data_IF_182051906004
#
_entry.id   IF_182051906004
#
_cell.length_a   1.000
_cell.length_b   1.000
_cell.length_c   1.000
_cell.angle_alpha   90.00
_cell.angle_beta   90.00
_cell.angle_gamma   90.00
#
_symmetry.space_group_name_H-M   'P 1'
#
loop_
_entity.id
_entity.type
_entity.pdbx_description
1 polymer ?
#
# COMPACT_ATOMS: atom_id res chain seq x y z
N UNK A 1 -20.51 -29.07 -20.91
CA UNK A 1 -21.19 -29.19 -19.81
C UNK A 1 -19.83 -28.46 -18.79
N UNK A 2 -20.25 -27.44 -18.01
CA UNK A 2 -19.90 -26.89 -16.84
C UNK A 2 -19.68 -27.63 -15.35
N UNK A 3 -18.86 -27.23 -14.85
CA UNK A 3 -18.38 -28.10 -13.58
C UNK A 3 -17.82 -26.78 -12.53
N UNK A 4 -18.24 -26.96 -11.28
CA UNK A 4 -17.86 -26.17 -10.21
C UNK A 4 -16.85 -26.19 -9.50
N UNK A 5 -15.95 -24.88 -9.58
CA UNK A 5 -14.85 -25.63 -8.88
C UNK A 5 -14.97 -23.80 -7.53
N UNK A 6 -14.82 -24.20 -6.59
CA UNK A 6 -14.47 -22.93 -5.82
C UNK A 6 -13.16 -23.11 -5.19
N UNK A 7 -13.17 -21.49 -5.40
CA UNK A 7 -11.56 -20.56 -4.84
C UNK A 7 -11.96 -20.45 -3.46
N UNK A 8 -10.63 -20.76 -2.48
CA UNK A 8 -10.73 -20.59 -0.94
C UNK A 8 -9.47 -20.38 -0.61
N UNK A 9 -9.40 -18.80 0.67
CA UNK A 9 -8.19 -18.80 0.54
C UNK A 9 -8.37 -18.69 2.64
N UNK A 10 -6.63 -19.52 2.98
CA UNK A 10 -7.01 -19.88 4.48
C UNK A 10 -6.15 -18.65 5.29
N UNK A 11 -6.02 -17.47 3.91
CA UNK A 11 -4.65 -16.61 4.64
C UNK A 11 -5.64 -15.30 5.53
N UNK A 12 -4.94 -14.30 6.42
CA UNK A 12 -5.65 -13.24 6.14
C UNK A 12 -5.51 -12.14 5.46
N UNK A 13 -5.80 -12.59 3.95
CA UNK A 13 -5.35 -10.98 3.32
C UNK A 13 -6.40 -10.50 2.08
N UNK A 14 -5.94 -9.72 1.47
CA UNK A 14 -6.93 -9.77 -0.11
C UNK A 14 -6.24 -10.05 -0.94
N UNK A 15 -6.89 -11.38 -1.81
CA UNK A 15 -6.04 -11.89 -3.10
C UNK A 15 -6.84 -11.56 -3.93
N UNK A 16 -5.96 -11.23 -4.85
CA UNK A 16 -6.86 -11.11 -6.24
C UNK A 16 -6.50 -12.68 -6.76
N UNK A 17 -7.82 -13.24 -7.48
CA UNK A 17 -7.12 -14.72 -8.54
C UNK A 17 -8.39 -14.19 -9.99
N UNK A 18 -6.93 -14.41 -10.80
CA UNK A 18 -7.51 -14.35 -12.43
C UNK A 18 -7.79 -15.84 -12.91
N UNK A 19 -8.37 -16.25 -13.65
CA UNK A 19 -8.44 -17.76 -14.17
C UNK A 19 -8.16 -17.29 -15.67
N UNK A 20 -7.59 -17.91 -16.11
CA UNK A 20 -7.35 -17.67 -17.74
C UNK A 20 -7.78 -19.42 -18.64
N UNK A 21 -8.58 -18.74 -19.23
CA UNK A 21 -9.24 -20.51 -19.98
C UNK A 21 -8.61 -20.36 -21.32
N UNK A 22 -8.79 -21.70 -21.98
CA UNK A 22 -8.26 -21.57 -23.28
C UNK A 22 -7.93 -20.67 -24.18
N UNK A 23 -9.51 -19.93 -24.31
CA UNK A 23 -9.45 -18.54 -25.68
C UNK A 23 -8.90 -17.38 -24.33
N UNK A 24 -8.00 -16.40 -25.43
CA UNK A 24 -7.31 -15.12 -24.21
C UNK A 24 -8.36 -14.30 -23.51
N UNK A 25 -9.98 -14.48 -24.11
CA UNK A 25 -11.45 -13.58 -23.97
C UNK A 25 -12.00 -13.99 -22.58
N UNK A 26 -11.41 -15.28 -22.18
CA UNK A 26 -12.00 -16.07 -21.43
C UNK A 26 -11.45 -15.63 -20.11
N UNK A 27 -11.25 -14.64 -19.18
CA UNK A 27 -10.50 -14.27 -17.93
C UNK A 27 -12.04 -13.91 -17.31
N UNK A 28 -11.62 -14.81 -16.09
CA UNK A 28 -12.06 -14.42 -14.98
C UNK A 28 -11.43 -13.92 -14.02
N UNK A 29 -12.13 -12.65 -13.64
CA UNK A 29 -11.27 -12.23 -11.96
C UNK A 29 -12.48 -12.01 -10.67
N UNK A 30 -11.78 -12.29 -9.68
CA UNK A 30 -12.66 -11.74 -8.80
C UNK A 30 -11.29 -11.94 -7.35
N UNK A 31 -12.00 -11.20 -5.97
CA UNK A 31 -11.14 -11.14 -4.68
C UNK A 31 -11.68 -12.28 -4.13
N UNK A 32 -11.24 -12.07 -3.35
CA UNK A 32 -11.42 -13.46 -2.08
C UNK A 32 -10.69 -12.35 -0.94
N UNK A 33 -11.15 -12.04 0.41
CA UNK A 33 -10.98 -10.63 1.17
C UNK A 33 -11.12 -11.18 2.53
N UNK A 34 -10.50 -12.41 3.00
CA UNK A 34 -9.83 -12.57 4.80
C UNK A 34 -9.96 -14.14 4.25
N UNK A 35 -9.33 -14.27 5.91
CA UNK A 35 -9.64 -15.82 6.09
C UNK A 35 -10.86 -16.69 5.94
N UNK A 36 -11.34 -17.93 5.12
CA UNK A 36 -12.17 -18.96 4.96
C UNK A 36 -12.96 -18.12 3.74
N UNK A 37 -13.04 -16.94 3.51
CA UNK A 37 -13.43 -16.42 1.80
C UNK A 37 -13.55 -17.48 0.97
N UNK A 38 -14.83 -17.61 0.01
CA UNK A 38 -14.83 -18.63 -0.65
C UNK A 38 -15.45 -18.41 -2.28
N UNK A 39 -14.94 -18.88 -3.75
CA UNK A 39 -15.85 -18.15 -4.45
C UNK A 39 -16.34 -19.26 -5.53
N UNK A 40 -17.49 -19.80 -5.70
CA UNK A 40 -17.68 -20.83 -6.81
C UNK A 40 -17.95 -20.34 -8.14
N UNK A 41 -17.19 -21.00 -9.17
CA UNK A 41 -16.98 -20.43 -10.39
C UNK A 41 -17.50 -21.80 -11.09
N UNK A 42 -17.95 -21.30 -12.41
CA UNK A 42 -17.84 -22.63 -13.34
C UNK A 42 -17.51 -22.71 -14.59
N UNK A 43 -16.76 -23.68 -14.89
CA UNK A 43 -15.85 -24.05 -15.72
C UNK A 43 -16.02 -25.12 -16.70
N UNK A 44 -15.65 -25.35 -17.59
CA UNK A 44 -15.98 -26.35 -19.01
C UNK A 44 -14.84 -27.07 -18.72
N UNK A 45 -14.82 -28.40 -19.23
CA UNK A 45 -14.00 -29.39 -19.47
C UNK A 45 -12.56 -28.72 -20.01
N UNK A 46 -11.40 -28.91 -19.08
CA UNK A 46 -10.13 -28.33 -20.25
C UNK A 46 -8.98 -28.01 -18.68
N UNK A 47 -7.85 -27.34 -18.89
CA UNK A 47 -6.94 -27.22 -18.58
C UNK A 47 -6.92 -25.29 -18.43
N UNK A 48 -6.81 -24.42 -17.13
CA UNK A 48 -6.85 -23.43 -16.88
C UNK A 48 -5.55 -23.16 -15.86
N UNK A 49 -5.10 -21.87 -15.75
CA UNK A 49 -4.22 -21.38 -15.08
C UNK A 49 -4.74 -20.09 -13.95
N UNK A 50 -4.73 -20.54 -12.73
CA UNK A 50 -5.07 -19.39 -11.51
C UNK A 50 -3.82 -18.35 -11.39
N UNK A 51 -3.87 -16.81 -11.95
CA UNK A 51 -2.81 -16.19 -11.40
C UNK A 51 -3.79 -15.59 -10.09
N UNK A 52 -2.62 -15.93 -9.23
CA UNK A 52 -3.38 -15.67 -7.68
C UNK A 52 -1.94 -14.14 -7.41
N UNK A 53 -2.88 -12.96 -6.86
CA UNK A 53 -1.32 -12.31 -6.43
C UNK A 53 -2.59 -11.34 -4.87
N UNK A 54 -1.92 -11.21 -3.90
CA UNK A 54 -1.71 -11.07 -2.61
C UNK A 54 -1.82 -9.30 -2.63
N UNK A 55 -2.35 -8.36 -2.96
CA UNK A 55 -2.63 -7.57 -3.05
C UNK A 55 -1.98 -6.44 -1.93
N UNK A 56 -1.83 -7.10 -1.19
CA UNK A 56 -1.27 -6.52 0.61
C UNK A 56 0.57 -6.49 0.14
N UNK A 57 1.02 -7.91 -0.11
CA UNK A 57 2.42 -7.71 -0.54
C UNK A 57 3.16 -7.90 -1.89
N UNK A 58 1.69 -7.94 -2.59
CA UNK A 58 2.14 -8.03 -4.26
C UNK A 58 2.78 -9.23 -4.24
N UNK A 59 3.24 -10.64 -3.87
CA UNK A 59 3.33 -11.76 -4.21
C UNK A 59 2.76 -12.18 -4.80
N UNK A 60 2.97 -13.34 -6.04
CA UNK A 60 2.22 -13.64 -7.27
C UNK A 60 2.62 -15.40 -7.24
N UNK A 61 1.38 -16.26 -7.69
CA UNK A 61 1.61 -17.30 -7.65
C UNK A 61 0.76 -17.63 -8.40
N UNK A 62 0.82 -18.77 -9.40
CA UNK A 62 0.65 -19.27 -10.39
C UNK A 62 0.13 -20.78 -10.14
N UNK A 63 -1.28 -21.51 -10.43
CA UNK A 63 -1.99 -22.57 -10.25
C UNK A 63 -2.32 -22.97 -11.00
N UNK A 64 -1.97 -24.12 -12.24
CA UNK A 64 -2.56 -24.77 -12.98
C UNK A 64 -3.41 -25.64 -12.55
N UNK A 65 -4.68 -25.86 -12.73
CA UNK A 65 -5.63 -26.32 -12.40
C UNK A 65 -6.62 -27.51 -14.04
N UNK A 66 -6.98 -28.28 -13.46
CA UNK A 66 -7.79 -28.85 -15.09
C UNK A 66 -8.95 -29.49 -14.01
N UNK A 67 -10.09 -29.91 -15.19
CA UNK A 67 -11.21 -29.67 -14.83
C UNK A 67 -11.78 -30.79 -15.61
N UNK A 68 -12.02 -31.78 -15.09
CA UNK A 68 -12.55 -32.98 -16.17
C UNK A 68 -13.98 -33.45 -15.79
N UNK A 69 -14.55 -34.34 -17.11
CA UNK A 69 -15.26 -34.75 -16.97
C UNK A 69 -16.42 -35.30 -15.79
N UNK A 70 -15.61 -36.15 -14.71
CA UNK A 70 -16.17 -37.00 -13.70
C UNK A 70 -15.74 -35.97 -12.33
N UNK A 71 -15.17 -34.71 -12.46
CA UNK A 71 -15.25 -33.94 -11.39
C UNK A 71 -16.37 -32.90 -11.31
N UNK A 72 -17.31 -33.14 -10.52
CA UNK A 72 -18.69 -32.24 -10.12
C UNK A 72 -17.98 -31.52 -9.59
N UNK A 73 -17.59 -31.39 -8.65
CA UNK A 73 -16.74 -30.18 -7.44
C UNK A 73 -15.13 -30.65 -7.09
N UNK A 74 -14.48 -28.85 -7.64
CA UNK A 74 -13.03 -29.18 -7.33
C UNK A 74 -13.13 -27.85 -6.42
N UNK A 75 -12.29 -27.98 -5.18
CA UNK A 75 -11.80 -26.95 -4.38
C UNK A 75 -10.27 -26.54 -4.45
N UNK A 76 -9.92 -25.54 -4.73
CA UNK A 76 -8.62 -24.79 -4.97
C UNK A 76 -8.33 -23.81 -3.48
N UNK A 77 -7.59 -24.33 -2.92
CA UNK A 77 -6.81 -23.59 -1.71
C UNK A 77 -5.79 -22.25 -2.26
N UNK A 78 -6.11 -21.30 -2.12
CA UNK A 78 -5.25 -20.54 -2.46
C UNK A 78 -4.43 -19.25 -1.67
N UNK A 79 -3.32 -19.14 -1.91
CA UNK A 79 -2.73 -17.96 -1.01
C UNK A 79 -1.17 -18.86 -0.22
N UNK A 80 -0.24 -18.30 0.18
CA UNK A 80 1.03 -18.75 0.84
C UNK A 80 0.92 -20.21 1.35
N UNK A 81 1.64 -20.92 1.28
CA UNK A 81 1.56 -22.24 1.70
C UNK A 81 2.16 -22.79 3.00
N UNK A 82 2.47 -21.48 3.30
CA UNK A 82 3.15 -21.56 4.92
C UNK A 82 2.55 -21.13 6.15
N UNK A 83 1.44 -20.87 6.00
CA UNK A 83 0.21 -20.40 7.08
C UNK A 83 -0.35 -22.17 7.61
N UNK A 84 0.30 -22.96 8.19
CA UNK A 84 -0.20 -24.12 8.71
C UNK A 84 -1.23 -24.22 9.73
N UNK A 85 -2.38 -23.75 8.60
CA UNK A 85 -3.80 -24.01 9.38
C UNK A 85 -4.89 -24.75 8.22
N UNK A 86 -4.41 -26.08 8.38
CA UNK A 86 -5.22 -27.05 7.76
C UNK A 86 -6.54 -27.41 8.10
N UNK A 87 -7.41 -26.71 7.75
CA UNK A 87 -8.85 -27.98 7.72
C UNK A 87 -10.09 -26.70 6.56
N UNK A 88 -10.54 -27.46 5.56
CA UNK A 88 -11.38 -28.49 5.97
C UNK A 88 -11.87 -29.18 4.28
N UNK A 89 -12.11 -30.58 4.85
CA UNK A 89 -12.68 -31.29 3.48
C UNK A 89 -11.50 -32.22 2.87
N UNK A 90 -10.89 -33.04 2.99
CA UNK A 90 -10.41 -33.74 2.61
C UNK A 90 -10.61 -34.17 0.87
N UNK A 91 -9.77 -33.41 0.09
CA UNK A 91 -9.93 -33.74 -1.43
C UNK A 91 -8.14 -34.13 -1.48
N UNK A 92 -7.64 -35.49 -2.75
CA UNK A 92 -6.84 -35.90 -2.66
C UNK A 92 -6.61 -34.80 -4.42
N UNK A 93 -5.84 -33.88 -3.66
CA UNK A 93 -5.33 -33.13 -5.11
C UNK A 93 -3.96 -33.36 -5.06
N UNK A 94 -3.76 -33.83 -6.31
CA UNK A 94 -2.54 -34.68 -6.36
C UNK A 94 -1.38 -32.84 -6.40
N UNK A 95 -0.75 -32.94 -5.83
CA UNK A 95 0.32 -32.01 -5.25
C UNK A 95 1.31 -31.92 -6.48
N UNK A 96 1.31 -31.10 -7.31
CA UNK A 96 2.35 -30.79 -8.26
C UNK A 96 2.77 -29.34 -7.05
N UNK A 97 3.51 -29.61 -5.84
CA UNK A 97 4.16 -28.03 -5.72
C UNK A 97 4.63 -27.02 -6.41
N UNK A 98 4.20 -25.86 -6.02
CA UNK A 98 4.33 -24.37 -7.08
C UNK A 98 5.73 -24.67 -7.09
N UNK A 99 6.47 -24.36 -8.08
CA UNK A 99 7.79 -24.16 -8.27
C UNK A 99 8.00 -22.56 -7.58
N UNK A 100 8.31 -22.70 -6.38
CA UNK A 100 8.73 -21.42 -5.89
C UNK A 100 10.20 -21.49 -6.12
N UNK A 101 10.61 -20.27 -6.59
CA UNK A 101 12.39 -20.04 -6.94
C UNK A 101 12.48 -19.56 -4.96
N UNK A 102 12.83 -20.60 -4.47
CA UNK A 102 12.79 -20.04 -3.39
C UNK A 102 14.69 -20.68 -3.49
N UNK A 103 15.82 -19.84 -3.59
CA UNK A 103 17.05 -20.03 -3.11
C UNK A 103 17.30 -19.41 -1.98
N UNK A 104 16.69 -20.89 -1.15
CA UNK A 104 17.54 -20.81 0.30
C UNK A 104 18.97 -20.54 0.23
N UNK A 105 19.60 -19.17 0.12
CA UNK A 105 20.76 -18.86 0.16
C UNK A 105 21.16 -18.89 1.91
N UNK A 106 21.78 -19.40 3.00
CA UNK A 106 22.21 -19.36 4.25
C UNK A 106 22.82 -17.49 4.39
N UNK A 107 21.97 -16.63 4.89
CA UNK A 107 22.42 -15.74 5.27
C UNK A 107 23.96 -15.92 7.03
N UNK A 108 24.72 -15.63 5.99
CA UNK A 108 26.14 -15.18 7.15
C UNK A 108 25.73 -14.17 8.24
N UNK A 109 25.50 -14.53 9.43
CA UNK A 109 25.36 -13.39 10.52
C UNK A 109 26.72 -13.34 10.72
N UNK A 110 27.04 -11.47 10.28
CA UNK A 110 28.12 -10.99 11.15
C UNK A 110 27.74 -9.90 11.60
N UNK A 111 28.17 -9.71 13.07
CA UNK A 111 27.64 -8.27 13.66
C UNK A 111 26.31 -8.00 14.14
N UNK A 112 26.09 -7.45 14.95
CA UNK A 112 24.76 -7.18 15.40
C UNK A 112 24.09 -5.99 14.80
N UNK A 113 22.73 -6.41 14.22
CA UNK A 113 22.32 -5.71 13.14
C UNK A 113 21.86 -3.70 13.56
N UNK A 114 22.54 -3.72 13.89
CA UNK A 114 22.10 -1.64 13.86
C UNK A 114 21.67 -1.60 12.63
N UNK A 115 20.72 -1.93 11.95
CA UNK A 115 20.84 -1.87 10.24
C UNK A 115 19.22 -0.72 10.07
N UNK A 116 18.67 0.15 11.30
CA UNK A 116 17.54 0.37 11.36
C UNK A 116 18.03 1.95 12.33
N UNK A 117 18.56 2.69 11.42
CA UNK A 117 18.97 4.31 12.35
C UNK A 117 17.54 4.92 12.14
N UNK A 118 16.36 4.59 13.28
CA UNK A 118 15.14 5.68 13.43
C UNK A 118 15.56 6.94 14.01
N UNK A 119 15.28 7.95 13.36
CA UNK A 119 15.00 9.47 13.96
C UNK A 119 13.27 9.67 13.90
N UNK A 120 13.01 10.53 15.10
CA UNK A 120 12.21 11.11 14.83
C UNK A 120 12.05 12.52 15.22
N UNK A 121 11.15 13.45 14.27
CA UNK A 121 11.05 15.07 14.22
C UNK A 121 9.48 15.12 14.87
N UNK A 122 9.55 15.88 15.86
CA UNK A 122 8.48 16.57 16.25
C UNK A 122 7.82 17.98 15.25
N UNK A 123 6.69 18.11 14.73
CA UNK A 123 6.35 19.17 13.55
C UNK A 123 6.76 20.58 14.17
N UNK A 124 6.41 20.67 15.53
CA UNK A 124 7.13 22.06 16.43
C UNK A 124 8.51 22.22 16.11
N UNK A 125 9.29 21.33 16.31
CA UNK A 125 10.46 21.29 16.53
C UNK A 125 11.65 21.09 15.46
N UNK A 126 11.79 21.46 14.41
CA UNK A 126 13.14 21.22 13.23
C UNK A 126 14.17 20.09 13.98
N UNK A 127 14.25 19.79 15.06
CA UNK A 127 15.72 18.89 15.28
C UNK A 127 14.81 17.50 15.48
N UNK A 128 16.04 16.52 14.79
CA UNK A 128 15.74 15.18 15.05
C UNK A 128 16.19 14.63 16.09
N UNK A 129 15.35 13.55 17.00
CA UNK A 129 15.78 12.76 17.68
C UNK A 129 15.72 11.65 17.78
N UNK A 130 16.47 10.34 18.82
CA UNK A 130 16.52 9.06 18.85
C UNK A 130 14.15 8.52 18.87
N UNK A 131 14.26 7.49 17.89
CA UNK A 131 12.91 7.37 17.93
C UNK A 131 12.67 6.97 19.46
N UNK A 132 11.57 6.95 19.63
CA UNK A 132 11.03 7.38 21.14
C UNK A 132 10.27 5.89 21.79
N UNK A 133 9.33 5.24 20.25
CA UNK A 133 8.33 4.34 20.49
C UNK A 133 9.17 3.04 20.59
N UNK A 134 8.78 1.49 20.53
CA UNK A 134 8.68 -0.03 20.77
C UNK A 134 9.45 -0.26 19.35
N UNK A 135 10.69 -0.92 19.88
CA UNK A 135 11.28 -1.70 18.52
C UNK A 135 11.05 -3.34 18.89
N UNK A 136 10.16 -4.19 18.41
CA UNK A 136 9.80 -5.46 18.68
C UNK A 136 10.62 -6.43 17.56
N UNK A 137 11.41 -6.85 17.88
CA UNK A 137 12.42 -8.11 16.89
C UNK A 137 11.33 -9.24 17.34
N UNK A 138 11.00 -10.19 16.19
CA UNK A 138 10.87 -11.48 15.51
C UNK A 138 12.18 -12.13 15.71
N UNK A 139 12.35 -13.06 16.91
CA UNK A 139 13.27 -13.55 17.26
C UNK A 139 13.21 -15.34 15.53
N UNK A 140 12.38 -15.35 15.78
CA UNK A 140 12.24 -16.44 14.75
C UNK A 140 12.83 -16.04 12.76
N UNK A 141 11.85 -14.45 12.81
CA UNK A 141 12.32 -13.89 11.61
C UNK A 141 13.26 -12.36 12.01
N UNK A 142 14.98 -12.27 12.23
CA UNK A 142 15.52 -11.78 12.15
C UNK A 142 15.93 -10.24 12.10
N UNK A 143 15.39 -10.53 10.41
CA UNK A 143 15.24 -9.60 9.42
C UNK A 143 13.94 -8.83 9.37
N UNK A 144 12.94 -9.20 10.13
CA UNK A 144 11.56 -8.33 10.49
C UNK A 144 11.55 -7.65 11.99
N UNK A 145 11.71 -6.55 11.84
CA UNK A 145 11.44 -5.60 13.10
C UNK A 145 9.75 -4.80 13.06
N UNK A 146 9.19 -5.33 13.91
CA UNK A 146 7.55 -4.28 14.60
C UNK A 146 8.26 -2.91 15.23
N UNK A 147 7.71 -2.30 15.15
CA UNK A 147 7.78 -0.78 15.13
C UNK A 147 6.08 -0.55 15.75
N UNK A 148 6.08 -0.39 17.14
CA UNK A 148 4.95 0.07 17.65
C UNK A 148 5.04 1.70 18.11
N UNK A 149 3.92 2.39 18.03
CA UNK A 149 3.72 3.75 18.51
C UNK A 149 3.51 3.61 19.81
N UNK A 150 4.44 4.85 20.61
CA UNK A 150 3.92 4.68 22.25
C UNK A 150 2.41 5.50 22.27
N UNK A 151 2.06 4.20 23.42
CA UNK A 151 0.36 4.35 23.78
C UNK A 151 0.10 5.99 24.46
N UNK A 152 1.13 7.22 24.43
CA UNK A 152 0.95 8.26 24.77
C UNK A 152 1.72 9.53 23.68
N UNK A 153 1.47 8.85 22.56
CA UNK A 153 2.20 9.74 21.36
C UNK A 153 0.73 11.16 20.98
N UNK A 154 1.15 11.84 22.05
CA UNK A 154 -0.03 13.47 21.60
C UNK A 154 0.90 14.08 20.79
N UNK A 155 0.42 13.86 19.35
CA UNK A 155 0.56 14.36 18.40
C UNK A 155 1.83 14.99 17.56
N UNK A 156 2.03 13.65 16.89
CA UNK A 156 2.79 14.37 15.42
C UNK A 156 4.23 13.51 15.14
N UNK A 157 5.06 12.83 15.57
CA UNK A 157 5.84 12.55 14.85
C UNK A 157 6.03 12.22 13.47
N UNK A 158 6.67 12.75 13.22
CA UNK A 158 7.42 12.02 11.34
C UNK A 158 8.70 11.19 12.09
N UNK A 159 8.92 10.02 11.92
CA UNK A 159 9.68 9.27 12.03
C UNK A 159 10.43 8.74 10.55
N UNK A 160 11.73 9.68 10.46
CA UNK A 160 12.67 9.36 9.46
C UNK A 160 13.42 7.85 9.63
N UNK A 161 13.76 7.29 8.99
CA UNK A 161 14.28 5.86 9.04
C UNK A 161 15.59 6.28 8.18
N UNK A 162 16.40 5.58 8.02
CA UNK A 162 17.63 6.14 7.15
C UNK A 162 18.22 5.07 7.51
N UNK A 163 18.91 4.18 6.06
CA UNK A 163 19.42 2.76 5.93
C UNK A 163 20.61 2.83 4.54
N UNK A 164 21.85 2.05 4.86
CA UNK A 164 22.65 1.82 3.36
C UNK A 164 21.96 0.69 2.65
N UNK A 165 21.81 0.51 1.06
CA UNK A 165 22.37 -0.44 0.43
C UNK A 165 23.05 -1.44 0.65
N UNK A 166 23.10 -2.50 -0.68
CA UNK A 166 24.08 -3.70 -0.73
C UNK A 166 25.21 -2.70 -1.36
N UNK A 167 24.90 -1.42 -2.17
CA UNK A 167 26.01 -0.84 -3.00
C UNK A 167 27.06 0.72 -1.82
N UNK A 168 26.22 0.11 -1.28
CA UNK A 168 26.62 1.28 0.06
C UNK A 168 26.11 2.73 -0.06
N UNK A 169 25.15 3.24 -1.13
CA UNK A 169 24.19 4.24 -1.25
C UNK A 169 23.28 4.75 0.06
N UNK A 170 23.26 5.57 0.58
CA UNK A 170 22.67 5.85 1.79
C UNK A 170 21.17 6.34 1.49
N UNK A 171 20.12 6.15 1.49
CA UNK A 171 18.46 6.18 1.84
C UNK A 171 18.07 6.40 2.78
N UNK A 172 16.67 7.48 2.69
CA UNK A 172 15.86 7.28 4.13
C UNK A 172 14.74 7.29 3.49
N UNK A 173 13.53 7.05 4.37
CA UNK A 173 12.17 6.98 4.04
C UNK A 173 11.52 7.56 5.36
N UNK A 174 9.95 7.89 5.36
CA UNK A 174 9.31 8.13 6.49
C UNK A 174 8.13 6.90 6.47
N UNK A 175 9.27 6.87 8.23
CA UNK A 175 7.71 5.22 8.71
C UNK A 175 6.54 5.62 8.99
N UNK A 176 5.54 5.13 8.24
CA UNK A 176 3.88 4.78 8.64
C UNK A 176 3.96 4.42 10.00
N UNK A 177 3.23 5.16 11.15
CA UNK A 177 2.95 4.39 12.31
C UNK A 177 1.75 4.02 12.87
N UNK A 178 1.82 3.12 12.19
CA UNK A 178 -0.12 2.55 12.10
C UNK A 178 -0.37 2.03 13.49
N UNK A 179 -1.85 1.91 13.73
CA UNK A 179 -2.42 1.73 14.84
C UNK A 179 -1.65 0.66 15.71
N UNK A 180 -1.99 -0.76 14.63
CA UNK A 180 -1.15 -2.12 15.20
C UNK A 180 -0.24 -2.30 14.71
N UNK A 181 0.75 -1.13 14.85
CA UNK A 181 2.40 -1.35 14.82
C UNK A 181 2.76 -1.32 12.80
N UNK A 182 3.98 -0.92 12.66
CA UNK A 182 4.40 -1.19 10.86
C UNK A 182 5.74 -1.98 11.65
N UNK A 183 5.71 -3.17 10.08
CA UNK A 183 6.77 -3.73 10.00
C UNK A 183 8.15 -3.59 8.88
N UNK A 184 9.24 -3.61 9.40
CA UNK A 184 10.41 -3.38 8.55
C UNK A 184 11.02 -4.24 8.66
N UNK A 185 11.03 -4.82 7.21
CA UNK A 185 11.66 -5.95 6.85
C UNK A 185 13.01 -5.72 5.57
N UNK A 186 14.29 -6.33 5.68
CA UNK A 186 14.77 -6.39 4.51
C UNK A 186 14.64 -7.93 3.71
N UNK A 187 14.39 -7.80 2.61
CA UNK A 187 14.28 -8.77 1.66
C UNK A 187 15.50 -9.37 1.30
N UNK A 188 16.10 -10.65 1.52
CA UNK A 188 17.32 -10.85 1.32
C UNK A 188 17.53 -10.86 -0.34
N UNK A 189 16.08 -11.19 -1.44
CA UNK A 189 16.06 -11.41 -2.62
C UNK A 189 15.39 -10.42 -3.41
N UNK A 190 16.02 -9.83 -4.29
CA UNK A 190 15.89 -8.63 -5.41
C UNK A 190 15.62 -7.39 -5.26
N UNK A 191 15.54 -6.96 -3.80
CA UNK A 191 15.54 -5.16 -3.69
C UNK A 191 16.30 -5.01 -2.23
N UNK A 192 17.64 -3.86 -2.51
CA UNK A 192 18.44 -3.99 -1.81
C UNK A 192 17.46 -2.42 -0.79
N UNK A 193 16.53 -2.22 -0.86
CA UNK A 193 15.94 -1.60 -0.97
C UNK A 193 14.52 -2.13 0.65
N UNK A 194 14.58 -1.54 1.66
CA UNK A 194 13.80 -2.78 2.82
C UNK A 194 12.39 -2.32 2.43
N UNK A 195 11.51 -3.41 2.70
CA UNK A 195 10.21 -3.25 2.82
C UNK A 195 9.53 -2.62 4.02
N UNK A 196 8.62 -1.88 3.70
CA UNK A 196 7.69 -1.42 5.07
C UNK A 196 6.06 -1.69 4.60
N UNK A 197 5.64 -2.74 5.92
CA UNK A 197 4.12 -2.84 5.37
C UNK A 197 3.11 -2.74 7.18
N UNK A 198 1.90 -2.35 6.86
CA UNK A 198 1.40 -2.22 8.14
C UNK A 198 1.48 -3.86 8.79
N UNK A 199 1.74 -3.87 10.09
CA UNK A 199 1.16 -5.24 10.83
C UNK A 199 0.02 -5.68 10.51
N UNK A 200 -1.29 -5.11 10.62
CA UNK A 200 -1.94 -5.60 10.74
C UNK A 200 -3.08 -6.13 9.29
N UNK A 201 -3.05 -6.91 9.09
CA UNK A 201 -3.86 -7.52 7.35
C UNK A 201 -4.48 -7.09 6.94
N UNK A 202 -5.39 -6.38 7.49
CA UNK A 202 -6.61 -5.39 6.98
C UNK A 202 -6.09 -3.85 6.29
N UNK A 203 -4.70 -3.41 6.91
CA UNK A 203 -3.91 -1.87 6.71
C UNK A 203 -3.30 -2.60 5.92
N UNK A 204 -3.26 -3.70 5.84
CA UNK A 204 -1.72 -4.08 4.86
C UNK A 204 -2.36 -4.15 3.31
N UNK A 205 -3.66 -4.92 3.44
CA UNK A 205 -4.27 -4.86 2.12
C UNK A 205 -4.37 -3.97 1.51
N UNK A 206 -5.16 -2.81 2.33
CA UNK A 206 -5.11 -1.50 1.80
C UNK A 206 -4.33 -0.80 1.39
N UNK A 207 -3.22 -0.68 2.32
CA UNK A 207 -1.81 0.21 2.03
C UNK A 207 -1.65 -0.58 0.39
N UNK A 208 -1.03 -1.56 0.52
CA UNK A 208 -0.65 -2.69 -0.92
C UNK A 208 -1.57 -2.42 -1.88
N UNK A 209 -2.98 -2.44 -1.71
CA UNK A 209 -3.68 -2.26 -3.05
C UNK A 209 -3.23 -1.40 -3.67
N UNK A 210 -2.67 0.52 -2.98
CA UNK A 210 -2.00 1.58 -3.38
C UNK A 210 -0.88 1.27 -4.94
N UNK A 211 -0.26 -0.01 -4.90
CA UNK A 211 0.47 -0.25 -6.02
C UNK A 211 0.12 -1.45 -6.50
N UNK A 212 -0.98 -2.19 -5.98
CA UNK A 212 -1.47 -3.72 -6.51
C UNK A 212 -2.98 -3.64 -7.19
N UNK A 213 -3.75 -2.76 -6.64
CA UNK A 213 -5.42 -2.73 -7.09
C UNK A 213 -5.27 -2.14 -8.65
N UNK A 214 -6.58 -3.04 -9.25
CA UNK A 214 -7.21 -2.15 -10.31
C UNK A 214 -8.84 -1.39 -9.48
N UNK A 215 -8.80 -0.71 -10.49
CA UNK A 215 -10.27 0.44 -9.81
C UNK A 215 -11.39 -0.49 -9.43
N UNK A 216 -11.25 -1.45 -10.46
CA UNK A 216 -13.17 -1.98 -9.66
C UNK A 216 -13.04 -2.55 -8.40
N UNK A 217 -12.07 -3.07 -7.79
CA UNK A 217 -11.93 -3.54 -6.57
C UNK A 217 -11.79 -2.90 -5.35
N UNK A 218 -11.50 -1.66 -5.45
CA UNK A 218 -11.34 -0.77 -4.08
C UNK A 218 -12.57 -0.85 -3.83
N UNK A 219 -13.86 -0.64 -3.96
CA UNK A 219 -14.81 -0.52 -3.41
C UNK A 219 -14.95 -1.65 -1.99
N UNK A 220 -14.07 -3.22 -2.79
CA UNK A 220 -14.65 -4.64 -1.82
C UNK A 220 -13.49 -4.63 -0.83
N UNK A 221 -12.60 -3.97 -1.54
CA UNK A 221 -11.15 -4.43 -0.27
C UNK A 221 -11.21 -2.72 0.96
N UNK A 222 -12.00 -2.01 0.56
CA UNK A 222 -11.89 -0.53 1.53
C UNK A 222 -13.22 -1.17 2.88
N UNK A 223 -14.56 -2.20 1.81
CA UNK A 223 -15.36 -2.72 2.80
C UNK A 223 -14.88 -3.47 3.54
N UNK A 224 -13.96 -4.42 3.20
CA UNK A 224 -13.52 -5.45 4.11
C UNK A 224 -12.38 -4.96 5.14
N UNK A 225 -11.78 -3.91 4.80
CA UNK A 225 -10.93 -3.46 5.37
C UNK A 225 -11.42 -2.30 6.87
N UNK A 226 -12.57 -2.51 6.73
CA UNK A 226 -13.72 -1.12 7.42
C UNK A 226 -14.32 -2.69 7.96
N UNK A 227 -14.27 -3.78 8.09
CA UNK A 227 -15.16 -4.81 8.71
C UNK A 227 -16.57 -4.89 8.14
N UNK A 228 -17.17 -3.91 7.66
CA UNK A 228 -18.70 -4.02 7.04
C UNK A 228 -19.08 -2.93 5.45
N UNK A 229 -19.18 -1.92 5.68
CA UNK A 229 -19.64 -1.64 4.42
C UNK A 229 -18.48 -0.45 3.78
N UNK A 230 -18.54 0.14 2.71
CA UNK A 230 -17.55 1.25 1.80
C UNK A 230 -17.82 2.29 2.15
N UNK A 231 -19.35 2.77 2.83
CA UNK A 231 -18.92 4.14 3.65
C UNK A 231 -19.31 4.12 4.91
N UNK A 232 -18.79 3.24 5.57
CA UNK A 232 -17.72 2.83 6.85
C UNK A 232 -16.77 2.95 6.96
N UNK A 233 -15.85 2.63 5.86
CA UNK A 233 -14.74 2.54 5.54
C UNK A 233 -14.30 4.52 4.97
N UNK A 234 -14.98 4.97 4.61
CA UNK A 234 -15.31 6.29 4.30
C UNK A 234 -15.03 7.04 5.94
N UNK A 235 -16.29 6.95 6.41
CA UNK A 235 -16.41 7.50 8.06
C UNK A 235 -15.33 7.04 8.87
N UNK A 236 -14.21 5.62 8.77
CA UNK A 236 -13.32 5.93 9.66
C UNK A 236 -12.26 6.71 9.38
N UNK A 237 -12.34 6.97 7.88
CA UNK A 237 -11.25 8.26 7.37
C UNK A 237 -11.51 9.49 8.15
N UNK A 238 -12.94 9.54 8.38
CA UNK A 238 -13.82 10.86 8.85
C UNK A 238 -12.96 10.82 10.63
N UNK A 239 -12.86 9.60 10.94
CA UNK A 239 -12.46 9.62 12.71
C UNK A 239 -11.21 9.04 12.97
N UNK A 240 -10.14 9.59 11.81
CA UNK A 240 -8.95 9.06 11.57
C UNK A 240 -8.02 9.36 12.49
N UNK A 241 -7.87 10.10 13.80
CA UNK A 241 -7.36 10.62 14.88
C UNK A 241 -6.12 10.07 14.92
N UNK A 242 -7.11 8.12 15.01
CA UNK A 242 -6.28 6.84 15.90
C UNK A 242 -5.20 6.69 14.58
N UNK A 243 -5.48 7.20 13.31
CA UNK A 243 -4.75 6.26 12.39
C UNK A 243 -4.59 7.00 11.23
N UNK A 244 -3.98 8.13 10.52
CA UNK A 244 -3.52 9.16 9.91
C UNK A 244 -3.25 8.39 8.55
N UNK A 245 -2.00 7.26 9.07
CA UNK A 245 -1.81 7.01 7.44
C UNK A 245 -3.16 5.84 6.60
N UNK A 246 -3.53 5.22 7.68
CA UNK A 246 -4.45 4.23 7.24
C UNK A 246 -5.94 5.29 6.28
N UNK A 247 -5.83 6.35 6.73
CA UNK A 247 -6.97 7.14 5.93
C UNK A 247 -6.75 7.72 4.58
N UNK A 248 -5.15 7.63 4.96
CA UNK A 248 -4.71 8.45 3.80
C UNK A 248 -4.96 7.26 2.85
N UNK A 249 -4.02 6.21 2.81
CA UNK A 249 -4.53 5.04 1.78
C UNK A 249 -6.01 5.07 1.49
N UNK A 250 -6.64 4.87 2.60
CA UNK A 250 -8.04 4.95 1.76
C UNK A 250 -8.32 5.63 1.29
N UNK A 251 -7.99 6.97 1.50
CA UNK A 251 -8.66 8.27 0.17
C UNK A 251 -7.87 8.23 -0.75
N UNK A 252 -6.79 7.94 -1.09
CA UNK A 252 -5.69 7.77 -2.07
C UNK A 252 -6.37 6.46 -2.88
N UNK A 253 -6.78 5.57 -2.82
CA UNK A 253 -7.70 4.26 -3.11
C UNK A 253 -8.73 5.23 -3.95
N UNK A 254 -9.82 5.95 -3.54
CA UNK A 254 -10.82 6.25 -3.79
C UNK A 254 -10.63 7.39 -4.75
N UNK A 255 -9.22 8.05 -4.71
CA UNK A 255 -9.08 8.97 -5.70
C UNK A 255 -8.47 8.21 -6.81
N UNK A 256 -7.71 7.36 -6.88
CA UNK A 256 -7.10 6.29 -7.82
C UNK A 256 -8.50 5.50 -8.36
N UNK A 257 -9.49 5.64 -7.75
CA UNK A 257 -11.04 4.67 -8.32
C UNK A 257 -11.76 5.73 -8.40
N UNK A 258 -11.42 7.50 -9.03
CA UNK A 258 -11.99 8.15 -9.55
C UNK A 258 -13.15 8.67 -8.66
N UNK A 259 -13.46 8.73 -7.36
CA UNK A 259 -14.15 8.63 -6.72
C UNK A 259 -13.66 9.26 -5.31
N UNK A 260 -12.84 10.73 -6.03
CA UNK A 260 -12.53 11.74 -4.97
C UNK A 260 -13.63 12.39 -4.49
N UNK A 261 -14.36 12.82 -4.99
CA UNK A 261 -15.85 13.26 -4.36
C UNK A 261 -16.30 13.08 -3.41
N UNK A 262 -16.60 11.53 -3.13
CA UNK A 262 -16.85 10.94 -2.06
C UNK A 262 -16.23 11.29 -0.77
N UNK A 263 -14.94 11.40 -0.80
CA UNK A 263 -13.99 12.14 0.17
C UNK A 263 -14.82 13.03 1.15
N UNK A 264 -15.63 13.86 0.86
CA UNK A 264 -16.56 15.24 1.16
C UNK A 264 -15.50 15.92 2.09
N UNK A 265 -16.23 17.10 2.95
CA UNK A 265 -15.58 18.79 3.01
C UNK A 265 -14.11 18.20 4.03
N UNK A 266 -14.11 17.25 5.21
CA UNK A 266 -13.71 16.22 6.15
C UNK A 266 -12.21 16.55 5.58
N UNK A 267 -12.01 16.23 4.41
CA UNK A 267 -10.36 15.81 4.35
C UNK A 267 -9.67 17.41 4.18
N UNK A 268 -10.02 18.44 3.91
CA UNK A 268 -9.97 19.43 4.29
C UNK A 268 -9.46 19.76 5.91
N UNK A 269 -10.36 19.41 7.28
CA UNK A 269 -10.05 19.25 8.04
C UNK A 269 -8.88 18.66 8.18
N UNK A 270 -8.79 17.22 7.62
CA UNK A 270 -7.52 16.03 8.16
C UNK A 270 -6.32 16.79 7.38
N UNK A 271 -6.33 16.91 6.56
CA UNK A 271 -5.30 18.13 6.36
C UNK A 271 -4.64 19.24 6.94
N UNK A 272 -5.66 20.08 7.32
CA UNK A 272 -5.23 21.11 8.36
C UNK A 272 -4.61 20.12 9.93
N UNK A 273 -4.92 19.12 10.51
CA UNK A 273 -4.81 18.71 11.34
C UNK A 273 -3.59 17.78 11.55
N UNK A 274 -2.93 17.10 10.44
CA UNK A 274 -2.20 16.85 9.49
C UNK A 274 -0.88 17.36 9.18
N UNK A 275 -0.74 18.58 8.84
CA UNK A 275 0.23 19.75 7.92
C UNK A 275 1.28 18.74 7.84
N UNK A 276 1.94 17.74 8.70
CA UNK A 276 3.24 17.19 8.50
C UNK A 276 2.94 16.11 7.50
N UNK A 277 1.86 15.51 7.02
CA UNK A 277 1.82 14.47 6.01
C UNK A 277 1.19 15.69 4.50
N UNK A 278 2.07 15.16 3.18
CA UNK A 278 1.66 15.92 2.26
C UNK A 278 0.67 15.12 1.54
N UNK A 279 0.42 13.85 1.85
CA UNK A 279 -0.54 13.02 1.33
C UNK A 279 -2.08 13.60 1.90
N UNK A 280 -1.87 14.03 2.88
CA UNK A 280 -3.40 14.71 3.52
C UNK A 280 -3.97 16.17 2.58
N UNK A 281 -2.68 16.90 2.48
CA UNK A 281 -2.92 18.26 1.52
C UNK A 281 -2.84 17.89 0.07
N UNK A 282 -2.41 16.87 -0.20
CA UNK A 282 -2.98 16.39 -1.88
C UNK A 282 -4.49 15.49 -1.95
N UNK A 283 -4.64 14.72 -0.53
CA UNK A 283 -6.20 14.26 -0.87
C UNK A 283 -7.31 15.34 -0.67
N UNK A 284 -7.39 16.94 0.48
CA UNK A 284 -8.17 17.57 0.48
C UNK A 284 -7.90 18.49 -1.22
N UNK A 285 -6.35 18.73 -1.96
CA UNK A 285 -6.47 19.41 -3.44
C UNK A 285 -7.53 18.56 -4.12
N UNK A 286 -7.56 17.29 -3.93
CA UNK A 286 -8.32 16.45 -4.71
C UNK A 286 -10.13 16.58 -4.85
N UNK A 287 -9.87 16.85 -3.65
CA UNK A 287 -11.71 17.03 -2.94
C UNK A 287 -11.70 18.67 -3.59
N UNK A 288 -10.85 19.55 -3.46
CA UNK A 288 -11.18 21.18 -3.91
C UNK A 288 -11.47 21.25 -5.23
N UNK A 289 -10.57 19.98 -6.17
CA UNK A 289 -10.90 20.01 -7.49
C UNK A 289 -12.11 19.99 -8.43
N UNK A 290 -12.39 18.65 -7.27
CA UNK A 290 -13.90 18.04 -7.65
C UNK A 290 -14.94 19.25 -7.64
N UNK A 291 -14.90 20.17 -6.74
CA UNK A 291 -15.39 21.35 -6.10
C UNK A 291 -15.37 22.71 -7.29
N UNK A 292 -14.83 22.32 -8.23
CA UNK A 292 -13.92 23.33 -9.28
C UNK A 292 -13.56 24.81 -8.70
N UNK A 293 -12.69 24.41 -6.87
CA UNK A 293 -12.13 25.62 -7.00
C UNK A 293 -10.25 25.21 -6.98
N UNK A 294 -10.51 25.75 -7.89
CA UNK A 294 -8.63 25.55 -8.16
C UNK A 294 -7.54 26.40 -7.83
N UNK A 295 -7.90 27.61 -7.06
CA UNK A 295 -7.39 28.64 -6.13
C UNK A 295 -6.96 27.76 -4.98
N UNK A 296 -7.88 26.96 -3.89
CA UNK A 296 -7.64 26.27 -3.02
C UNK A 296 -6.93 24.68 -3.55
N UNK A 297 -7.37 24.49 -4.60
CA UNK A 297 -6.35 23.25 -4.72
C UNK A 297 -5.24 23.48 -5.13
N UNK A 298 -4.88 24.32 -5.81
CA UNK A 298 -3.17 25.21 -6.48
C UNK A 298 -2.57 24.89 -4.30
N UNK A 299 -3.77 26.01 -3.42
CA UNK A 299 -3.19 26.27 -2.34
C UNK A 299 -2.60 25.13 -1.65
N UNK A 300 -3.35 24.10 -1.71
CA UNK A 300 -3.56 23.09 -0.80
C UNK A 300 -1.98 22.06 -1.22
N UNK A 301 -2.13 22.18 -2.36
CA UNK A 301 -0.79 21.61 -3.08
C UNK A 301 0.52 21.75 -2.68
N UNK A 302 0.70 23.39 -2.82
CA UNK A 302 1.95 24.31 -2.54
C UNK A 302 2.36 23.77 -0.77
N UNK A 303 0.85 23.84 -0.27
CA UNK A 303 1.40 23.73 1.22
C UNK A 303 2.07 22.44 1.75
N UNK A 304 0.63 21.40 0.95
CA UNK A 304 1.34 19.94 1.30
C UNK A 304 2.83 19.53 0.52
N UNK A 305 3.57 20.21 -0.04
CA UNK A 305 4.82 20.16 -0.70
C UNK A 305 5.93 20.97 0.49
N UNK A 306 5.31 21.96 1.02
CA UNK A 306 6.61 22.98 1.88
C UNK A 306 6.28 22.67 3.20
N UNK A 307 5.52 21.90 4.13
CA UNK A 307 4.95 21.26 5.13
C UNK A 307 5.61 19.79 5.54
N UNK A 308 4.61 19.11 4.56
CA UNK A 308 4.27 17.64 4.46
C UNK A 308 5.61 16.93 4.06
N UNK A 309 5.13 15.86 4.59
CA UNK A 309 6.23 14.59 4.41
C UNK A 309 5.50 13.56 3.61
N UNK A 310 6.02 13.39 2.43
CA UNK A 310 5.32 12.43 1.41
C UNK A 310 5.51 10.66 2.06
N UNK A 311 4.33 9.72 2.33
CA UNK A 311 4.60 8.84 2.44
C UNK A 311 4.50 7.55 1.31
N UNK A 312 3.48 8.25 1.03
CA UNK A 312 2.73 6.86 -0.49
C UNK A 312 3.50 7.19 -1.65
N UNK A 313 4.12 5.98 -2.40
CA UNK A 313 4.20 6.73 -3.67
C UNK A 313 3.34 7.66 -4.85
N UNK A 314 2.55 7.02 -4.40
CA UNK A 314 0.92 7.04 -5.73
C UNK A 314 0.33 8.91 -4.92
N UNK A 315 0.93 9.27 -4.24
CA UNK A 315 0.64 10.49 -3.68
C UNK A 315 1.35 11.84 -4.64
N UNK A 316 2.71 11.26 -5.17
CA UNK A 316 3.51 12.17 -6.26
C UNK A 316 2.27 12.19 -7.35
N UNK A 317 2.03 11.04 -8.02
CA UNK A 317 1.33 11.05 -8.82
C UNK A 317 0.15 11.77 -8.96
N UNK A 318 -0.46 11.50 -8.09
CA UNK A 318 -1.86 12.16 -7.53
C UNK A 318 -1.88 13.28 -7.83
N UNK A 319 -0.69 14.39 -7.02
CA UNK A 319 -0.24 15.46 -6.89
C UNK A 319 0.10 16.11 -8.60
N UNK A 320 1.08 15.21 -9.12
CA UNK A 320 1.53 15.99 -10.41
C UNK A 320 0.63 15.68 -11.44
N UNK A 321 -0.68 14.92 -11.42
CA UNK A 321 -2.10 14.99 -12.31
C UNK A 321 -2.33 16.35 -12.27
N UNK A 322 -2.85 16.39 -10.48
CA UNK A 322 -3.46 17.61 -10.31
C UNK A 322 -3.39 19.14 -11.17
N UNK A 323 -1.55 18.97 -10.75
CA UNK A 323 -1.16 20.10 -10.97
C UNK A 323 -1.05 20.35 -12.85
N UNK A 324 -0.79 18.95 -13.76
CA UNK A 324 -1.44 19.28 -15.02
C UNK A 324 -2.15 19.47 -15.53
N UNK A 325 -3.32 19.45 -14.95
CA UNK A 325 -4.58 19.46 -14.96
C UNK A 325 -4.82 20.68 -14.76
N UNK A 326 -4.33 21.36 -13.73
CA UNK A 326 -4.64 23.19 -13.70
C UNK A 326 -3.84 23.69 -14.56
N UNK A 327 -2.61 23.39 -14.88
CA UNK A 327 -1.83 24.09 -15.60
C UNK A 327 -1.88 24.44 -17.51
N UNK A 328 -2.88 23.03 -17.44
CA UNK A 328 -3.21 23.29 -18.97
C UNK A 328 -4.89 23.75 -19.40
N UNK A 329 -5.70 23.24 -17.94
CA UNK A 329 -7.24 23.22 -17.95
C UNK A 329 -7.90 24.68 -17.15
N UNK A 330 -6.80 25.22 -16.55
CA UNK A 330 -7.20 26.57 -15.92
C UNK A 330 -7.51 27.18 -16.67
N UNK A 331 -8.76 28.04 -15.94
CA UNK A 331 -9.53 29.16 -17.18
C UNK A 331 -8.62 30.74 -16.59
N UNK A 332 -7.83 30.67 -15.28
CA UNK A 332 -7.53 31.39 -14.85
C UNK A 332 -6.20 31.52 -15.82
N UNK A 333 -5.26 32.80 -16.54
CA UNK A 333 -3.77 32.50 -16.84
C UNK A 333 -2.66 32.39 -15.66
N UNK A 334 -2.78 33.56 -14.81
CA UNK A 334 -1.75 33.52 -13.60
C UNK A 334 -2.02 32.14 -12.96
N UNK A 335 -3.24 31.67 -12.82
CA UNK A 335 -3.51 29.79 -11.98
C UNK A 335 -2.64 29.04 -12.72
N UNK A 336 -2.60 29.00 -14.08
CA UNK A 336 -2.11 28.00 -14.95
C UNK A 336 -0.79 28.36 -14.98
N UNK A 337 0.18 29.94 -15.10
CA UNK A 337 1.57 29.75 -14.96
C UNK A 337 2.19 29.18 -13.20
N UNK A 338 1.54 29.57 -12.06
CA UNK A 338 1.20 28.97 -10.69
C UNK A 338 0.99 27.70 -10.67
N UNK A 339 0.89 27.06 -11.29
CA UNK A 339 0.50 25.50 -11.76
C UNK A 339 1.54 24.74 -12.39
N UNK A 340 1.74 25.31 -13.16
CA UNK A 340 3.46 24.96 -13.99
C UNK A 340 4.77 24.92 -13.12
N UNK A 341 4.55 26.49 -12.42
CA UNK A 341 6.00 26.40 -11.77
C UNK A 341 5.69 25.09 -10.80
N UNK A 342 4.91 25.08 -10.10
CA UNK A 342 4.55 24.39 -8.63
C UNK A 342 4.71 22.97 -9.59
N UNK A 343 4.20 22.34 -10.70
CA UNK A 343 4.34 21.05 -11.12
C UNK A 343 5.98 20.79 -11.42
N UNK A 344 6.58 21.85 -11.88
CA UNK A 344 7.81 21.65 -12.19
C UNK A 344 9.06 21.32 -10.75
N UNK A 345 8.39 21.82 -9.41
CA UNK A 345 9.18 21.72 -8.24
C UNK A 345 8.64 20.19 -7.63
N UNK A 346 7.74 19.67 -8.09
CA UNK A 346 6.75 18.33 -7.98
C UNK A 346 7.63 17.07 -8.59
N UNK A 347 8.08 18.05 -9.91
CA UNK A 347 8.68 17.06 -10.82
C UNK A 347 10.26 16.64 -10.14
N UNK A 348 10.72 17.74 -9.65
CA UNK A 348 12.36 17.86 -9.28
C UNK A 348 12.38 17.21 -7.83
N UNK A 349 11.21 16.67 -7.28
CA UNK A 349 11.18 16.37 -6.19
C UNK A 349 11.06 14.93 -6.37
N UNK A 350 10.20 14.26 -7.06
CA UNK A 350 9.80 13.02 -7.49
C UNK A 350 11.03 12.05 -8.34
N UNK A 351 11.61 12.87 -8.86
CA UNK A 351 13.08 12.66 -9.67
C UNK A 351 14.02 12.04 -8.67
N UNK A 352 14.38 12.90 -7.61
CA UNK A 352 15.04 12.02 -6.88
C UNK A 352 14.46 11.05 -5.69
N UNK A 353 13.44 10.67 -5.86
CA UNK A 353 13.03 9.31 -5.35
C UNK A 353 12.75 7.94 -6.06
N UNK A 354 12.49 7.34 -4.96
CA UNK A 354 12.19 6.23 -5.91
C UNK A 354 11.10 5.23 -5.21
N UNK A 355 10.11 4.07 -5.56
CA UNK A 355 9.57 3.19 -5.41
C UNK A 355 10.02 1.91 -4.08
N UNK A 356 9.11 2.24 -2.73
CA UNK A 356 9.16 0.41 -1.92
C UNK A 356 8.22 -0.02 -1.97
N UNK A 357 8.16 -0.66 -2.67
CA UNK A 357 5.97 -1.24 -2.42
C UNK A 357 5.60 0.45 -2.99
N UNK A 358 4.09 0.62 -1.71
CA UNK A 358 3.34 1.56 -1.43
C UNK A 358 4.22 3.19 -1.25
N UNK A 359 5.26 3.00 -0.48
CA UNK A 359 6.21 3.98 0.17
C UNK A 359 7.14 4.32 -0.45
N UNK A 360 7.59 5.88 -0.84
CA UNK A 360 8.57 6.38 -1.16
C UNK A 360 9.86 6.56 -0.23
N UNK A 361 11.06 6.08 -0.72
CA UNK A 361 12.78 6.00 -0.90
C UNK A 361 12.80 7.24 -1.28
N UNK A 362 14.24 8.23 -0.88
CA UNK A 362 14.57 8.91 -1.02
C UNK A 362 16.58 9.03 -0.48
N UNK A 363 17.02 9.12 -1.36
CA UNK A 363 19.12 8.95 -1.44
C UNK A 363 18.90 9.73 -0.28
N UNK A 364 19.88 9.23 0.59
CA UNK A 364 20.30 10.85 1.83
C UNK A 364 21.54 11.52 1.10
N UNK A 365 20.95 12.38 0.34
CA UNK A 365 21.92 13.40 0.30
C UNK A 365 22.77 14.10 1.85
N UNK A 366 23.94 14.47 1.37
CA UNK A 366 24.67 15.31 2.51
C UNK A 366 24.31 16.86 3.31
N UNK A 367 22.68 16.35 3.79
CA UNK A 367 22.00 16.81 4.92
C UNK A 367 21.71 17.93 4.84
N UNK A 368 21.77 18.94 3.62
CA UNK A 368 21.62 20.24 3.01
C UNK A 368 20.04 20.27 2.30
N UNK A 369 19.71 18.96 1.52
CA UNK A 369 18.66 19.17 0.87
C UNK A 369 17.12 18.41 1.39
N UNK A 370 17.32 18.66 2.96
CA UNK A 370 15.36 18.14 3.14
C UNK A 370 15.05 19.21 2.79
N UNK A 371 14.08 19.36 2.00
CA UNK A 371 13.12 20.43 1.15
C UNK A 371 12.33 20.39 2.76
N UNK A 372 12.36 21.43 3.28
CA UNK A 372 11.25 22.36 4.32
C UNK A 372 9.54 21.68 4.32
#
# INVERSE_FOLDING_TARGET
MKHRVTFATASKAAIRVTVQGKAPTDVNRFLLTGHGDEKDMEFEVGSYIADVKNLGSGEFYEYPFRVDASSEHMVLAVGRLSDEHSAWRSIPVQQQSPSTEHNEMLARSNAGLNFFNLRMRMPHKKQWRRFSGSRLENVDQPNITKLVRAGNWSEHPVVGYQFDDDLGNTWHSYVPLFSGGTLLYYREQGSSLPAMRPYESKSEAMVGSLSHSIRDEVSEILSWAAGSSEADAIRSIQHSRDDPWAAAAAALLLIRAGRGNELGSYVVRFAQRHPWMADAGIIAAWWQASRSNETECLTQLSRAREQGQIYYWNSLAAGEQLLSALGSGSKSTPLRAAARKELGRWKRMRSGAVNSGAFVVWPSGDHKSDPA
#
